data_IF_437183666021
#
_entry.id   IF_437183666021
#
_cell.length_a   1.000
_cell.length_b   1.000
_cell.length_c   1.000
_cell.angle_alpha   90.00
_cell.angle_beta   90.00
_cell.angle_gamma   90.00
#
_symmetry.space_group_name_H-M   'P 1'
#
loop_
_entity.id
_entity.type
_entity.pdbx_description
1 polymer ?
#
# COMPACT_ATOMS: atom_id res chain seq x y z
N UNK A 1 16.25 -2.03 17.24
CA UNK A 1 16.80 -1.76 16.20
C UNK A 1 17.10 0.05 16.21
N UNK A 2 18.02 0.59 15.87
CA UNK A 2 17.89 2.31 16.09
C UNK A 2 16.93 2.25 14.81
N UNK A 3 16.12 3.23 15.45
CA UNK A 3 15.19 4.01 14.65
C UNK A 3 15.78 4.72 12.90
N UNK A 4 17.24 5.18 13.77
CA UNK A 4 17.99 6.15 12.41
C UNK A 4 18.23 4.72 11.34
N UNK A 5 19.07 3.54 11.91
CA UNK A 5 19.05 2.64 10.94
C UNK A 5 17.99 2.27 10.03
N UNK A 6 16.60 1.94 10.67
CA UNK A 6 15.54 1.84 10.12
C UNK A 6 14.55 2.97 9.33
N UNK A 7 15.28 3.95 9.61
CA UNK A 7 14.79 5.38 8.44
C UNK A 7 15.57 5.25 7.31
N UNK A 8 17.01 5.18 7.34
CA UNK A 8 17.73 4.76 6.60
C UNK A 8 17.82 3.88 5.38
N UNK A 9 17.41 2.92 6.58
CA UNK A 9 16.93 1.54 5.68
C UNK A 9 18.53 0.91 4.81
N UNK A 10 18.20 -0.02 3.55
CA UNK A 10 18.96 -0.85 3.20
C UNK A 10 20.44 0.21 2.51
N UNK A 11 21.35 0.37 2.75
CA UNK A 11 22.36 1.50 1.69
C UNK A 11 21.71 2.57 2.14
N UNK A 12 21.13 3.08 2.83
CA UNK A 12 20.41 4.66 2.89
C UNK A 12 19.49 4.41 2.05
N UNK A 13 18.92 4.01 0.84
CA UNK A 13 17.83 3.92 0.17
C UNK A 13 16.56 4.99 0.50
N UNK A 14 16.33 4.81 1.44
CA UNK A 14 15.55 5.89 2.11
C UNK A 14 15.92 7.25 2.26
N UNK A 15 16.92 7.63 3.01
CA UNK A 15 17.36 8.89 2.76
C UNK A 15 17.81 9.77 1.48
N UNK A 16 18.27 8.71 0.62
CA UNK A 16 18.84 8.85 -1.09
C UNK A 16 17.47 9.93 -1.59
N UNK A 17 15.84 9.13 -1.20
CA UNK A 17 15.24 9.69 -1.89
C UNK A 17 14.48 10.69 -1.36
N UNK A 18 14.75 11.14 0.18
CA UNK A 18 14.84 12.64 0.41
C UNK A 18 15.53 13.60 -0.21
N UNK A 19 17.12 13.13 -0.12
CA UNK A 19 17.82 14.01 -0.23
C UNK A 19 17.84 13.99 -2.25
N UNK A 20 17.44 13.24 -2.76
CA UNK A 20 17.31 13.47 -4.19
C UNK A 20 15.93 14.36 -4.17
N UNK A 21 15.07 14.76 -3.48
CA UNK A 21 13.77 15.38 -3.86
C UNK A 21 14.00 16.48 -3.41
N UNK A 22 14.38 16.62 -2.06
CA UNK A 22 14.60 18.15 -1.92
C UNK A 22 16.54 18.91 -1.76
N UNK A 23 16.79 18.12 -2.70
CA UNK A 23 18.14 18.59 -3.02
C UNK A 23 19.27 18.52 -1.92
N UNK A 24 18.89 17.97 -0.46
CA UNK A 24 19.60 18.31 0.79
C UNK A 24 20.89 17.21 0.69
N UNK A 25 21.57 17.22 2.14
CA UNK A 25 22.24 16.31 2.16
C UNK A 25 21.83 15.79 3.73
N UNK A 26 21.26 14.66 3.73
CA UNK A 26 21.33 14.37 5.47
C UNK A 26 22.36 13.28 5.93
N UNK A 27 22.82 13.51 7.28
CA UNK A 27 23.79 12.28 7.62
C UNK A 27 23.41 12.43 9.32
N UNK A 28 23.64 10.80 9.80
CA UNK A 28 23.15 10.60 10.83
C UNK A 28 24.55 10.47 12.02
N UNK A 29 24.45 10.96 13.14
CA UNK A 29 25.68 10.93 14.10
C UNK A 29 25.51 10.94 15.17
N UNK A 30 26.04 10.15 15.90
CA UNK A 30 25.41 10.00 17.46
C UNK A 30 24.07 10.32 17.86
N UNK A 31 23.10 9.88 16.88
CA UNK A 31 22.07 9.69 17.53
C UNK A 31 21.27 10.61 16.81
N UNK A 32 21.78 12.17 16.00
CA UNK A 32 21.38 13.04 15.66
C UNK A 32 21.43 13.04 14.21
N UNK A 33 20.64 13.32 13.65
CA UNK A 33 20.45 13.91 11.99
C UNK A 33 20.35 14.78 11.87
N UNK A 34 21.07 15.32 11.23
CA UNK A 34 22.00 16.71 10.35
C UNK A 34 21.05 16.66 8.80
N UNK A 35 19.82 17.96 8.60
CA UNK A 35 20.17 17.98 7.31
C UNK A 35 20.54 19.64 6.64
N UNK A 36 21.35 19.43 5.73
CA UNK A 36 21.93 21.14 5.18
C UNK A 36 21.48 20.89 3.93
N UNK A 37 21.16 22.26 3.29
CA UNK A 37 20.68 22.37 2.21
C UNK A 37 20.08 23.71 1.57
N UNK A 38 19.06 24.06 0.68
CA UNK A 38 18.47 25.53 1.03
C UNK A 38 17.65 25.68 2.47
N UNK A 39 17.01 26.87 3.08
CA UNK A 39 16.46 26.61 3.51
C UNK A 39 14.65 25.81 3.76
N UNK A 40 14.31 26.35 2.87
CA UNK A 40 13.02 25.83 2.50
C UNK A 40 12.97 24.31 2.04
N UNK A 41 14.07 24.01 1.58
CA UNK A 41 14.09 22.51 1.25
C UNK A 41 14.39 21.65 2.31
N UNK A 42 15.19 22.56 3.42
CA UNK A 42 15.46 21.78 4.53
C UNK A 42 14.58 21.34 4.99
N UNK A 43 13.64 22.54 5.33
CA UNK A 43 12.27 22.59 6.15
C UNK A 43 11.62 21.19 5.54
N UNK A 44 11.66 21.06 4.74
CA UNK A 44 10.41 19.65 3.87
C UNK A 44 11.09 19.03 4.09
N UNK A 45 12.16 18.45 4.24
CA UNK A 45 13.14 17.33 4.33
C UNK A 45 13.20 17.01 5.85
N UNK A 46 13.45 17.99 6.76
CA UNK A 46 12.74 17.52 8.11
C UNK A 46 11.26 17.08 8.45
N UNK A 47 10.57 17.63 7.72
CA UNK A 47 9.03 17.46 7.79
C UNK A 47 8.67 15.97 7.29
N UNK A 48 9.57 15.21 6.19
CA UNK A 48 9.24 14.15 5.64
C UNK A 48 10.08 13.77 7.14
N UNK A 49 10.79 13.12 7.26
CA UNK A 49 12.00 13.07 8.11
C UNK A 49 10.93 12.41 9.47
N UNK A 50 11.03 13.50 10.12
CA UNK A 50 9.91 13.32 11.60
C UNK A 50 8.31 12.64 10.98
N UNK A 51 7.92 12.41 9.99
CA UNK A 51 6.70 11.92 9.79
C UNK A 51 6.74 10.46 9.72
N UNK A 52 8.00 9.94 8.83
CA UNK A 52 8.48 8.78 8.64
C UNK A 52 8.95 8.06 10.06
N UNK A 53 9.59 8.64 11.15
CA UNK A 53 9.89 8.73 12.42
C UNK A 53 8.69 7.86 12.80
N UNK A 54 7.94 8.98 12.86
CA UNK A 54 6.19 8.94 13.67
C UNK A 54 5.40 7.48 13.17
N UNK A 55 5.94 7.03 11.81
CA UNK A 55 5.63 5.34 11.40
C UNK A 55 6.10 4.76 11.92
N UNK A 56 7.96 4.55 12.08
CA UNK A 56 8.81 3.87 12.81
C UNK A 56 8.13 3.49 14.14
N UNK A 57 8.25 4.84 14.73
CA UNK A 57 7.60 4.65 16.76
C UNK A 57 6.25 3.52 16.61
N UNK A 58 5.47 3.97 15.54
CA UNK A 58 4.17 2.90 15.67
C UNK A 58 4.55 1.93 15.52
N UNK A 59 5.51 0.75 15.01
CA UNK A 59 6.24 -0.39 14.69
C UNK A 59 5.91 -0.83 13.41
N UNK A 60 5.57 0.21 12.30
CA UNK A 60 5.03 0.49 10.78
C UNK A 60 6.72 -0.01 10.16
N UNK A 61 6.53 -0.94 8.85
CA UNK A 61 8.24 -0.85 8.23
C UNK A 61 7.74 -0.14 7.00
N UNK A 62 9.15 0.81 7.66
CA UNK A 62 9.41 1.55 6.20
C UNK A 62 9.95 0.75 4.98
N UNK A 63 9.23 1.32 3.77
CA UNK A 63 8.97 0.53 2.24
C UNK A 63 9.38 1.77 1.53
N UNK A 64 10.76 1.89 -0.03
CA UNK A 64 10.66 2.45 -0.72
C UNK A 64 9.25 3.67 -1.23
N UNK A 65 7.96 2.53 -1.46
CA UNK A 65 6.94 3.38 -1.67
C UNK A 65 6.51 4.07 -0.70
N UNK A 66 6.33 3.61 0.53
CA UNK A 66 6.19 4.48 1.70
C UNK A 66 6.94 5.87 1.71
N UNK A 67 8.42 5.74 1.98
CA UNK A 67 8.68 7.41 1.71
C UNK A 67 8.65 7.58 0.15
N UNK A 68 8.14 7.70 -0.54
CA UNK A 68 8.08 8.29 -1.85
C UNK A 68 6.50 9.03 -1.42
N UNK A 69 5.49 7.98 -0.98
CA UNK A 69 4.38 8.72 -0.21
C UNK A 69 4.13 9.95 0.66
N UNK A 70 5.00 9.89 1.33
CA UNK A 70 5.19 10.33 2.33
C UNK A 70 5.52 12.16 1.87
N UNK A 71 6.50 12.16 1.24
CA UNK A 71 7.42 12.64 0.86
C UNK A 71 6.07 13.72 -0.31
N UNK A 72 5.51 12.78 -0.98
CA UNK A 72 4.26 13.55 -2.30
C UNK A 72 3.55 14.10 -0.91
N UNK A 73 2.64 13.88 0.04
CA UNK A 73 2.29 13.93 1.01
C UNK A 73 3.07 15.08 1.81
N UNK A 74 4.06 15.49 1.93
CA UNK A 74 4.79 16.65 2.56
C UNK A 74 4.62 17.58 1.23
N UNK A 75 4.65 17.33 0.23
CA UNK A 75 4.76 18.48 -1.33
C UNK A 75 3.60 18.85 -0.73
N UNK A 76 2.14 18.30 -0.76
CA UNK A 76 0.75 18.56 -0.78
C UNK A 76 0.37 19.30 0.46
N UNK A 77 1.44 19.80 1.57
CA UNK A 77 1.08 20.07 3.10
C UNK A 77 -0.02 19.25 3.90
N UNK A 78 -0.06 17.68 3.14
CA UNK A 78 -1.10 17.37 4.47
C UNK A 78 -0.39 15.82 4.72
N UNK A 79 0.91 16.45 5.58
CA UNK A 79 1.62 15.43 6.18
C UNK A 79 0.87 14.53 7.70
N UNK A 80 -0.18 15.52 8.10
CA UNK A 80 -0.83 15.14 9.17
C UNK A 80 -1.29 13.84 8.68
N UNK A 81 -1.70 13.95 7.54
CA UNK A 81 -2.15 12.61 6.69
C UNK A 81 -1.69 11.32 7.18
N UNK A 82 -0.29 11.48 6.82
CA UNK A 82 0.68 10.07 6.81
C UNK A 82 0.05 9.00 8.10
N UNK A 83 -0.09 10.09 9.46
CA UNK A 83 -0.69 9.14 10.64
C UNK A 83 -1.85 8.50 10.49
N UNK A 84 -2.89 9.10 9.32
CA UNK A 84 -3.87 8.38 9.37
C UNK A 84 -3.76 7.20 8.74
N UNK A 85 -2.45 6.36 7.87
CA UNK A 85 -1.96 5.31 7.63
C UNK A 85 -1.50 4.32 8.41
N UNK A 86 -1.51 4.60 10.03
CA UNK A 86 -0.76 3.71 10.65
C UNK A 86 -1.86 3.18 11.11
N UNK A 87 -1.43 1.62 10.84
CA UNK A 87 -2.38 0.71 12.03
C UNK A 87 -3.65 0.40 11.26
N UNK A 88 -3.91 0.58 9.93
CA UNK A 88 -4.59 -0.02 8.84
C UNK A 88 -4.32 -1.55 8.09
N UNK A 89 -4.19 -2.44 9.41
CA UNK A 89 -3.77 -3.67 8.77
C UNK A 89 -5.66 -4.03 8.29
N UNK A 90 -6.08 -4.84 7.42
CA UNK A 90 -6.49 -5.48 6.85
C UNK A 90 -6.48 -6.84 7.45
N UNK A 91 -5.87 -7.85 6.51
CA UNK A 91 -5.41 -9.20 7.16
C UNK A 91 -3.61 -9.85 7.44
N UNK A 92 -2.79 -10.59 7.83
CA UNK A 92 -1.40 -10.91 7.43
C UNK A 92 -1.92 -12.32 6.43
N UNK A 93 -1.15 -12.28 5.04
CA UNK A 93 -0.81 -13.52 4.55
C UNK A 93 -0.27 -14.75 5.41
N UNK A 94 -0.82 -15.83 5.12
CA UNK A 94 -0.39 -16.98 5.05
C UNK A 94 1.39 -17.14 5.32
N UNK A 95 2.28 -16.16 4.71
CA UNK A 95 3.88 -15.96 4.60
C UNK A 95 3.94 -14.86 5.92
N UNK A 96 2.78 -14.38 6.44
CA UNK A 96 3.16 -13.06 7.52
C UNK A 96 3.56 -12.18 7.31
N UNK A 97 3.17 -11.26 6.40
CA UNK A 97 3.49 -10.70 5.96
C UNK A 97 1.45 -9.30 5.79
N UNK A 98 1.59 -8.22 6.27
CA UNK A 98 0.42 -7.33 6.84
C UNK A 98 -0.44 -6.90 5.28
N UNK A 99 -1.19 -7.36 4.74
CA UNK A 99 -1.99 -6.40 3.40
C UNK A 99 -2.63 -5.19 4.56
N UNK A 100 -2.21 -3.68 3.96
CA UNK A 100 -2.43 -2.99 4.70
C UNK A 100 -2.81 -1.50 2.74
N UNK A 101 -3.77 -0.87 3.58
CA UNK A 101 -3.70 0.60 2.91
C UNK A 101 -2.19 1.15 2.65
N UNK A 102 -2.37 1.62 1.51
CA UNK A 102 -0.60 2.09 1.10
C UNK A 102 -0.76 3.70 0.66
N UNK A 103 -2.04 3.69 0.65
CA UNK A 103 -2.52 5.25 0.31
C UNK A 103 -3.64 5.65 0.73
N UNK A 104 -3.91 7.40 0.92
CA UNK A 104 -5.36 7.61 1.77
C UNK A 104 -6.54 7.12 1.22
N UNK A 105 -6.22 6.68 -0.52
CA UNK A 105 -7.45 6.59 -1.47
C UNK A 105 -7.51 5.09 -1.05
N UNK A 106 -6.89 4.24 -1.38
CA UNK A 106 -6.99 2.81 -0.54
C UNK A 106 -7.48 2.51 0.44
N UNK A 107 -6.86 3.36 2.29
CA UNK A 107 -7.67 3.75 3.14
C UNK A 107 -8.84 3.61 2.86
N UNK A 108 -9.97 4.91 2.49
CA UNK A 108 -11.38 5.13 2.38
C UNK A 108 -11.77 4.19 1.42
N UNK A 109 -11.61 3.52 0.56
CA UNK A 109 -11.51 2.78 -0.37
C UNK A 109 -12.24 1.68 0.50
N UNK A 110 -11.00 0.91 1.51
CA UNK A 110 -11.17 -0.14 2.47
C UNK A 110 -12.29 0.63 3.50
N UNK A 111 -12.34 1.69 3.89
CA UNK A 111 -13.41 1.76 4.87
C UNK A 111 -14.43 2.36 4.31
N UNK A 112 -14.68 2.62 2.66
CA UNK A 112 -15.83 2.20 2.02
C UNK A 112 -16.89 1.14 2.10
N UNK A 113 -15.68 0.04 1.93
CA UNK A 113 -16.12 -1.47 1.99
C UNK A 113 -16.87 -1.72 3.14
N UNK A 114 -16.45 -1.35 4.21
CA UNK A 114 -16.79 -1.81 5.88
C UNK A 114 -18.36 -1.02 6.53
N UNK A 115 -18.43 0.13 5.88
CA UNK A 115 -19.72 0.77 6.34
C UNK A 115 -20.54 0.89 5.47
N UNK A 116 -20.65 1.04 4.01
CA UNK A 116 -21.54 0.69 3.00
C UNK A 116 -21.65 -0.42 2.62
N UNK A 117 -23.21 -1.30 2.29
CA UNK A 117 -23.67 -2.35 1.75
C UNK A 117 -23.19 -2.62 -0.08
N UNK A 118 -23.07 -1.24 -0.37
CA UNK A 118 -22.50 -1.11 -2.04
C UNK A 118 -21.56 -0.42 -1.98
N UNK A 119 -19.88 -0.84 -2.72
CA UNK A 119 -19.02 0.29 -2.79
C UNK A 119 -18.38 0.19 -4.86
N UNK A 120 -18.27 1.23 -5.31
CA UNK A 120 -17.85 1.20 -6.27
C UNK A 120 -16.16 1.90 -6.20
N UNK A 121 -15.17 1.23 -6.31
CA UNK A 121 -14.59 1.44 -6.78
C UNK A 121 -13.65 1.64 -8.24
N UNK A 122 -13.45 2.84 -8.17
CA UNK A 122 -12.97 4.04 -9.41
C UNK A 122 -11.59 4.46 -8.93
N UNK A 123 -11.00 4.15 -10.40
CA UNK A 123 -9.54 5.05 -10.13
C UNK A 123 -8.84 3.68 -10.76
N UNK A 124 -7.44 4.68 -11.46
CA UNK A 124 -6.34 4.20 -12.57
C UNK A 124 -6.29 2.29 -12.47
N UNK A 125 -5.40 2.26 -13.65
CA UNK A 125 -5.10 0.32 -13.58
C UNK A 125 -3.79 0.28 -12.64
N UNK A 126 -4.01 -0.60 -11.80
CA UNK A 126 -2.71 -1.65 -11.23
C UNK A 126 -2.84 -0.53 -9.69
N UNK A 127 -4.10 0.16 -9.18
CA UNK A 127 -3.95 0.72 -8.02
C UNK A 127 -4.18 -0.41 -6.75
N UNK A 128 -4.52 -1.48 -6.75
CA UNK A 128 -4.68 -2.74 -6.06
C UNK A 128 -6.36 -2.31 -5.70
N UNK A 129 -7.22 -1.75 -6.08
CA UNK A 129 -8.30 -1.67 -6.12
C UNK A 129 -9.54 -3.04 -5.54
N UNK A 130 -8.85 -4.65 -7.16
CA UNK A 130 -9.03 -5.27 -6.97
C UNK A 130 -8.60 -6.41 -5.72
N UNK A 131 -6.90 -5.99 -5.36
CA UNK A 131 -6.73 -7.02 -4.38
C UNK A 131 -6.91 -6.45 -2.91
N UNK A 132 -6.95 -5.56 -2.53
CA UNK A 132 -7.79 -4.79 -1.76
C UNK A 132 -9.36 -5.56 -1.14
N UNK A 133 -10.13 -5.17 -2.23
CA UNK A 133 -11.29 -5.69 -2.34
C UNK A 133 -11.47 -7.42 -1.74
N UNK A 134 -10.83 -8.00 -2.62
CA UNK A 134 -10.49 -9.26 -1.98
C UNK A 134 -9.69 -9.82 -0.78
N UNK A 135 -9.10 -9.28 -0.05
CA UNK A 135 -8.36 -9.28 0.98
C UNK A 135 -9.65 -8.79 2.11
N UNK A 136 -10.41 -8.01 1.96
CA UNK A 136 -11.32 -7.48 2.63
C UNK A 136 -12.67 -8.56 2.60
N UNK A 137 -13.22 -9.13 1.89
CA UNK A 137 -13.92 -10.12 1.16
C UNK A 137 -13.25 -11.58 2.44
N UNK A 138 -12.39 -11.95 2.33
CA UNK A 138 -11.74 -13.22 2.40
C UNK A 138 -11.55 -13.23 3.95
N UNK A 139 -11.38 -11.99 4.71
CA UNK A 139 -10.92 -11.18 6.07
C UNK A 139 -12.14 -11.93 6.42
N UNK A 140 -13.66 -11.25 5.98
CA UNK A 140 -15.03 -11.27 6.61
C UNK A 140 -15.52 -13.00 6.13
N UNK A 141 -15.08 -13.45 5.16
CA UNK A 141 -15.08 -14.70 5.49
C UNK A 141 -15.11 -15.39 6.46
N UNK A 142 -13.38 -15.63 6.57
CA UNK A 142 -12.99 -16.20 7.51
C UNK A 142 -12.91 -15.53 8.86
N UNK A 143 -13.63 -14.49 9.13
CA UNK A 143 -14.38 -14.01 10.28
C UNK A 143 -16.19 -14.18 10.12
N UNK A 144 -16.34 -15.50 9.58
CA UNK A 144 -17.54 -15.84 9.27
C UNK A 144 -18.87 -14.90 9.36
N UNK A 145 -18.23 -13.81 8.78
CA UNK A 145 -19.42 -12.45 8.80
C UNK A 145 -19.73 -12.53 7.14
N UNK A 146 -19.76 -13.36 6.50
CA UNK A 146 -19.87 -13.66 5.51
C UNK A 146 -20.01 -15.57 5.10
N UNK A 147 -21.45 -15.94 4.73
CA UNK A 147 -20.82 -17.25 4.13
C UNK A 147 -20.07 -17.78 2.53
N UNK A 148 -19.97 -16.94 1.64
CA UNK A 148 -20.09 -17.12 0.75
C UNK A 148 -19.53 -15.91 -0.39
N UNK A 149 -18.24 -16.03 -0.54
CA UNK A 149 -17.83 -15.31 -2.04
C UNK A 149 -18.15 -15.44 -3.63
N UNK A 150 -18.64 -14.24 -4.13
CA UNK A 150 -19.30 -14.20 -6.04
C UNK A 150 -17.91 -13.18 -6.09
N UNK A 151 -17.76 -13.73 -7.19
CA UNK A 151 -16.49 -13.33 -8.07
C UNK A 151 -17.30 -12.92 -9.34
N UNK A 152 -17.45 -11.77 -9.94
CA UNK A 152 -18.28 -11.94 -11.23
C UNK A 152 -17.14 -10.68 -12.07
N UNK A 153 -17.78 -11.31 -13.30
CA UNK A 153 -16.83 -10.60 -14.42
C UNK A 153 -17.62 -10.04 -15.86
N UNK A 154 -17.71 -8.90 -16.28
CA UNK A 154 -18.64 -8.45 -17.73
C UNK A 154 -18.05 -9.78 -18.56
N UNK A 155 -18.88 -10.58 -19.63
CA UNK A 155 -18.40 -10.95 -20.54
C UNK A 155 -18.47 -9.90 -21.63
N UNK A 156 -17.11 -10.22 -22.02
CA UNK A 156 -16.41 -9.20 -23.17
C UNK A 156 -16.08 -10.21 -24.44
N UNK A 157 -17.20 -9.94 -25.00
CA UNK A 157 -17.34 -10.45 -26.56
C UNK A 157 -15.57 -9.73 -27.64
N UNK A 158 -15.03 -10.25 -27.41
CA UNK A 158 -13.84 -9.51 -29.03
C UNK A 158 -13.63 -9.95 -30.06
N UNK A 159 -15.31 -9.53 -30.47
CA UNK A 159 -14.70 -9.19 -32.21
C UNK A 159 -15.60 -10.22 -33.08
N UNK A 160 -14.87 -12.09 -32.43
CA UNK A 160 -15.09 -13.06 -32.98
C UNK A 160 -15.97 -14.13 -32.27
N UNK A 161 -16.98 -14.88 -32.52
CA UNK A 161 -17.55 -15.59 -31.68
C UNK A 161 -16.75 -16.65 -30.58
N UNK A 162 -17.37 -16.48 -29.46
CA UNK A 162 -17.32 -16.98 -28.24
C UNK A 162 -15.85 -18.51 -28.42
N UNK A 163 -14.68 -18.16 -28.61
CA UNK A 163 -13.81 -19.02 -29.43
C UNK A 163 -13.57 -19.61 -27.99
N UNK A 164 -13.65 -20.96 -27.67
CA UNK A 164 -13.18 -21.74 -26.20
C UNK A 164 -11.72 -21.54 -26.54
N UNK A 165 -11.15 -20.95 -25.35
CA UNK A 165 -9.78 -21.06 -25.20
C UNK A 165 -9.14 -22.43 -25.24
N UNK A 166 -8.80 -22.94 -25.91
CA UNK A 166 -7.97 -24.30 -26.16
C UNK A 166 -7.67 -24.93 -25.06
N UNK A 167 -8.26 -25.85 -23.89
CA UNK A 167 -7.94 -26.56 -22.71
C UNK A 167 -8.85 -26.98 -21.86
N UNK A 168 -8.57 -27.39 -20.77
CA UNK A 168 -9.42 -27.96 -19.70
C UNK A 168 -10.18 -27.15 -19.09
N UNK A 169 -11.04 -27.60 -18.19
CA UNK A 169 -12.23 -26.23 -17.85
C UNK A 169 -11.36 -24.96 -16.59
N UNK A 170 -10.45 -25.75 -16.44
CA UNK A 170 -9.36 -25.12 -15.09
C UNK A 170 -8.42 -23.93 -15.97
N UNK A 171 -7.86 -24.53 -17.14
CA UNK A 171 -7.14 -23.29 -17.77
C UNK A 171 -8.10 -22.30 -18.56
N UNK A 172 -9.51 -22.95 -18.74
CA UNK A 172 -10.43 -21.47 -18.57
C UNK A 172 -11.05 -20.81 -17.71
N UNK A 173 -10.32 -21.19 -16.41
CA UNK A 173 -10.58 -20.29 -15.64
C UNK A 173 -9.80 -19.90 -14.60
N UNK A 174 -8.29 -19.96 -14.84
CA UNK A 174 -7.26 -19.71 -13.93
C UNK A 174 -6.71 -18.73 -14.07
N UNK A 175 -6.96 -18.01 -15.53
CA UNK A 175 -6.41 -16.40 -15.48
C UNK A 175 -7.70 -15.63 -14.65
N UNK A 176 -8.49 -16.35 -14.14
CA UNK A 176 -9.83 -15.46 -13.95
C UNK A 176 -9.75 -15.50 -12.48
N UNK A 177 -9.95 -16.75 -11.42
CA UNK A 177 -9.48 -16.96 -10.28
C UNK A 177 -8.07 -16.41 -9.68
N UNK A 178 -7.22 -16.20 -10.59
CA UNK A 178 -5.46 -16.13 -10.60
C UNK A 178 -5.34 -14.95 -8.94
N UNK A 179 -6.42 -13.81 -9.33
CA UNK A 179 -5.99 -12.23 -8.17
C UNK A 179 -6.48 -12.99 -6.57
N UNK A 180 -7.75 -14.06 -7.20
CA UNK A 180 -8.37 -14.75 -5.90
C UNK A 180 -7.65 -15.67 -5.66
N UNK A 181 -6.86 -16.53 -5.96
CA UNK A 181 -6.34 -17.99 -5.67
C UNK A 181 -4.53 -17.20 -5.04
N UNK A 182 -4.37 -16.24 -5.49
CA UNK A 182 -3.19 -15.68 -5.09
C UNK A 182 -3.56 -15.14 -3.65
N UNK A 183 -4.82 -14.22 -3.41
CA UNK A 183 -5.12 -13.76 -2.18
C UNK A 183 -5.79 -14.51 -0.97
N UNK A 184 -6.11 -15.47 -1.73
CA UNK A 184 -6.79 -17.00 -0.61
C UNK A 184 -5.25 -17.52 -0.34
N UNK A 185 -4.56 -18.02 -0.99
CA UNK A 185 -3.22 -18.68 -1.20
C UNK A 185 -2.27 -17.61 0.23
N UNK A 186 -2.11 -16.35 -0.36
CA UNK A 186 -1.37 -15.75 0.42
C UNK A 186 -2.06 -15.96 2.04
N UNK A 187 -3.77 -15.72 2.28
CA UNK A 187 -4.04 -15.46 3.40
C UNK A 187 -4.26 -16.53 4.29
#
# INVERSE_FOLDING_TARGET
>A
MDQASALFGSFDENIRLIENEYHVSVISRDGEIKVSGEPEDVEHAVRAVNSLLALLSRGETLTQQNVRYCISLVNEGAEEKVQALAGDCICITSKGKPIKPRTLGQKHYCNAIRKNTITIGVGPAGTGKTYLAVAMAVTAFRAQQVSRIILTRPAVEAGEKLGFLPGDLQQKVDPYLRPLHDALFDM
#
